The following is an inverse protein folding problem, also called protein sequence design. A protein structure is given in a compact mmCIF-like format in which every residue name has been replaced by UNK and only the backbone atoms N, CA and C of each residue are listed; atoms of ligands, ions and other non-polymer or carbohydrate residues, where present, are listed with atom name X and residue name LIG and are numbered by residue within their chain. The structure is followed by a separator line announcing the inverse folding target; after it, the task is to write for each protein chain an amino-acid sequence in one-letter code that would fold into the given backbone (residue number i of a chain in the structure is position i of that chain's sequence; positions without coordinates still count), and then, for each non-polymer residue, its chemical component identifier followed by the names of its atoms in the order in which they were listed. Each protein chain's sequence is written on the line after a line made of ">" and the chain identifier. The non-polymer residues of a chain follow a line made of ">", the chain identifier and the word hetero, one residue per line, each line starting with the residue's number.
data_IF_299001599818
#
_entry.id   IF_299001599818
#
_cell.length_a   1.000
_cell.length_b   1.000
_cell.length_c   1.000
_cell.angle_alpha   90.00
_cell.angle_beta   90.00
_cell.angle_gamma   90.00
#
_symmetry.space_group_name_H-M   'P 1'
#
loop_
_entity.id
_entity.type
_entity.pdbx_description
1 polymer ?
#
# COMPACT_ATOMS: atom_id res chain seq x y z
N UNK A 1 -24.79 -25.74 1.32
CA UNK A 1 -25.37 -25.26 2.67
C UNK A 1 -26.17 -24.89 2.51
N UNK A 2 -27.35 -24.74 3.37
CA UNK A 2 -28.79 -24.04 3.57
C UNK A 2 -28.60 -22.65 4.01
N UNK A 3 -29.81 -21.88 4.16
CA UNK A 3 -29.10 -20.76 4.90
C UNK A 3 -30.09 -20.85 5.97
N UNK A 4 -29.53 -20.68 7.09
CA UNK A 4 -30.20 -20.71 8.41
C UNK A 4 -30.01 -19.69 9.55
N UNK A 5 -31.15 -19.19 10.13
CA UNK A 5 -31.10 -17.71 10.55
C UNK A 5 -30.67 -18.45 12.19
N UNK A 6 -30.17 -18.03 13.26
CA UNK A 6 -29.64 -18.15 14.26
C UNK A 6 -30.08 -17.23 14.87
N UNK A 7 -30.48 -17.21 16.56
CA UNK A 7 -30.89 -16.02 17.31
C UNK A 7 -29.83 -16.04 18.64
N UNK A 8 -29.17 -14.61 18.90
CA UNK A 8 -28.27 -15.30 19.81
C UNK A 8 -28.28 -13.80 21.01
N UNK A 9 -28.46 -13.92 21.96
CA UNK A 9 -28.43 -13.10 23.20
C UNK A 9 -26.84 -12.82 23.05
N UNK A 10 -27.14 -11.67 23.33
CA UNK A 10 -25.39 -11.02 23.59
C UNK A 10 -25.28 -9.73 24.32
N UNK A 11 -24.45 -9.52 25.38
CA UNK A 11 -23.82 -8.44 26.21
C UNK A 11 -23.30 -7.28 25.41
N UNK A 12 -22.01 -7.80 24.45
CA UNK A 12 -21.88 -6.58 23.61
C UNK A 12 -21.36 -6.69 22.66
N UNK A 13 -20.70 -6.55 21.51
CA UNK A 13 -20.52 -6.71 20.06
C UNK A 13 -19.12 -5.98 19.84
N UNK A 14 -18.32 -6.64 18.95
CA UNK A 14 -17.03 -6.08 19.14
C UNK A 14 -17.05 -6.28 17.52
N UNK A 15 -16.85 -4.82 16.49
CA UNK A 15 -17.17 -4.49 15.00
C UNK A 15 -15.53 -4.73 14.57
N UNK A 16 -15.14 -6.06 14.06
CA UNK A 16 -13.75 -6.22 13.07
C UNK A 16 -13.63 -6.30 12.04
N UNK A 17 -14.60 -5.52 11.27
CA UNK A 17 -14.99 -5.58 9.84
C UNK A 17 -13.69 -5.61 8.61
N UNK A 18 -12.43 -5.12 9.63
CA UNK A 18 -10.95 -4.52 9.20
C UNK A 18 -11.32 -3.97 7.86
N UNK A 19 -10.49 -3.42 6.00
CA UNK A 19 -10.54 -2.44 5.98
C UNK A 19 -10.59 -3.26 4.29
N UNK A 20 -10.84 -2.26 3.29
CA UNK A 20 -10.35 -2.62 1.86
C UNK A 20 -9.07 -1.94 1.27
N UNK A 21 -8.41 -2.75 0.22
CA UNK A 21 -7.63 -1.43 -0.36
C UNK A 21 -7.91 -0.78 -1.59
N UNK A 22 -7.04 0.48 -1.89
CA UNK A 22 -8.10 1.36 -2.65
C UNK A 22 -7.59 0.70 -4.06
N UNK A 23 -8.53 0.78 -5.46
CA UNK A 23 -7.85 0.24 -6.76
C UNK A 23 -7.29 1.80 -6.88
N UNK A 24 -6.08 1.88 -7.56
CA UNK A 24 -5.35 3.06 -8.17
C UNK A 24 -5.60 2.87 -9.57
N UNK A 25 -6.34 2.32 -10.41
CA UNK A 25 -6.84 2.61 -11.68
C UNK A 25 -7.30 3.79 -11.93
N UNK A 26 -8.19 4.76 -10.91
CA UNK A 26 -8.56 6.43 -11.27
C UNK A 26 -6.87 7.30 -11.27
N UNK A 27 -5.37 6.72 -10.92
CA UNK A 27 -4.80 7.41 -10.96
C UNK A 27 -3.99 6.96 -12.22
N UNK A 28 -4.35 7.48 -12.99
CA UNK A 28 -3.77 7.68 -14.88
C UNK A 28 -2.82 6.99 -15.07
N UNK A 29 -1.79 7.91 -14.33
CA UNK A 29 -0.43 8.46 -14.51
C UNK A 29 0.12 7.40 -14.43
N UNK A 30 -0.28 6.62 -13.47
CA UNK A 30 0.57 5.33 -12.63
C UNK A 30 0.16 3.90 -13.59
N UNK A 31 -0.64 4.44 -14.30
CA UNK A 31 -0.52 2.85 -15.31
C UNK A 31 -1.06 1.42 -14.91
N UNK A 32 -1.74 1.60 -13.35
CA UNK A 32 -2.39 0.20 -13.00
C UNK A 32 -2.91 -0.29 -14.02
N UNK A 33 -2.74 -1.44 -14.04
CA UNK A 33 -3.77 -2.37 -15.55
C UNK A 33 -3.90 -2.14 -16.77
N UNK A 34 -2.83 -1.04 -17.29
CA UNK A 34 -2.78 -0.24 -18.73
C UNK A 34 -1.51 -0.93 -18.95
N UNK A 35 -0.55 -0.53 -17.94
CA UNK A 35 1.23 -0.87 -18.17
C UNK A 35 1.06 -2.12 -17.57
N UNK A 36 2.08 -3.41 -18.61
CA UNK A 36 2.62 -4.54 -17.86
C UNK A 36 3.54 -4.30 -16.75
N UNK A 37 3.64 -5.27 -15.48
CA UNK A 37 4.29 -5.08 -14.69
C UNK A 37 4.03 -4.02 -13.59
N UNK A 38 2.88 -2.96 -13.52
CA UNK A 38 3.13 -2.32 -12.53
C UNK A 38 1.84 -2.92 -11.43
N UNK A 39 1.79 -2.88 -10.60
CA UNK A 39 1.12 -3.83 -9.47
C UNK A 39 0.88 -3.31 -8.37
N UNK A 40 -0.06 -3.77 -7.62
CA UNK A 40 -0.32 -3.09 -6.46
C UNK A 40 0.03 -4.42 -5.00
N UNK A 41 0.78 -3.29 -3.67
CA UNK A 41 1.27 -3.72 -2.83
C UNK A 41 0.59 -5.43 -2.38
N UNK A 42 -0.67 -5.52 -2.28
CA UNK A 42 -1.34 -6.63 -2.08
C UNK A 42 -1.18 -7.93 -2.98
N UNK A 43 -0.93 -7.53 -4.51
CA UNK A 43 -0.55 -8.23 -5.02
C UNK A 43 0.36 -9.04 -5.31
N UNK A 44 1.43 -7.80 -5.07
CA UNK A 44 2.91 -8.20 -4.83
C UNK A 44 2.87 -9.20 -3.26
N UNK A 45 2.26 -9.01 -2.07
CA UNK A 45 1.81 -10.07 -1.02
C UNK A 45 1.56 -11.14 -1.25
N UNK A 46 0.72 -11.49 -2.53
CA UNK A 46 0.26 -12.83 -3.44
C UNK A 46 1.42 -13.18 -3.79
N UNK A 47 2.30 -12.35 -4.28
CA UNK A 47 3.19 -13.10 -5.60
C UNK A 47 4.27 -13.68 -4.36
N UNK A 48 4.76 -13.15 -3.47
CA UNK A 48 6.27 -13.41 -2.49
C UNK A 48 5.62 -14.59 -2.00
N UNK A 49 4.17 -15.03 -1.04
CA UNK A 49 4.12 -15.49 -0.57
C UNK A 49 4.10 -17.08 -1.06
N UNK A 50 4.87 -18.07 -0.33
CA UNK A 50 5.00 -19.48 -0.69
C UNK A 50 3.75 -20.17 -1.10
N UNK A 51 2.35 -19.91 -0.88
CA UNK A 51 1.65 -20.52 -0.85
C UNK A 51 0.47 -19.63 -1.76
N UNK A 52 1.14 -18.31 -2.48
CA UNK A 52 0.61 -17.53 -3.76
C UNK A 52 0.62 -18.26 -5.09
N UNK A 53 0.04 -17.05 -5.81
CA UNK A 53 0.01 -18.34 -7.47
C UNK A 53 1.14 -18.34 -8.15
N UNK A 54 2.51 -17.87 -7.18
CA UNK A 54 3.97 -17.87 -8.03
C UNK A 54 4.53 -19.03 -6.92
N UNK A 55 3.78 -19.23 -6.32
CA UNK A 55 4.93 -20.15 -5.17
C UNK A 55 6.20 -19.51 -4.86
N UNK A 56 5.85 -18.26 -4.15
CA UNK A 56 7.00 -17.38 -3.54
C UNK A 56 7.91 -16.69 -4.53
N UNK A 57 7.79 -17.15 -6.22
CA UNK A 57 8.45 -16.45 -7.17
C UNK A 57 8.27 -14.86 -7.62
N UNK A 58 9.28 -13.69 -7.31
CA UNK A 58 8.87 -12.81 -8.26
C UNK A 58 9.09 -12.80 -9.35
N UNK A 59 7.58 -12.61 -10.27
CA UNK A 59 8.36 -12.73 -11.56
C UNK A 59 7.47 -11.45 -12.20
N UNK A 60 8.05 -11.37 -13.51
CA UNK A 60 7.46 -9.83 -14.73
C UNK A 60 5.79 -11.01 -15.16
N UNK A 61 5.77 -10.55 -16.05
CA UNK A 61 4.25 -10.88 -16.72
C UNK A 61 4.85 -11.71 -17.56
N UNK A 62 5.49 -12.38 -18.19
CA UNK A 62 6.23 -12.90 -18.56
C UNK A 62 7.17 -14.52 -18.21
N UNK A 63 6.97 -14.40 -16.86
CA UNK A 63 7.92 -15.12 -16.48
C UNK A 63 9.03 -15.03 -15.79
N UNK A 64 9.50 -14.39 -16.26
CA UNK A 64 11.58 -13.74 -16.17
C UNK A 64 11.37 -13.18 -14.93
N UNK A 65 12.41 -13.33 -13.98
CA UNK A 65 12.91 -12.18 -12.79
C UNK A 65 13.25 -10.78 -13.22
N UNK A 66 12.70 -10.00 -11.90
CA UNK A 66 12.71 -8.38 -12.92
C UNK A 66 14.02 -8.23 -12.30
N UNK A 67 15.08 -7.29 -12.67
CA UNK A 67 16.36 -6.60 -12.49
C UNK A 67 16.37 -5.61 -11.92
N UNK A 68 15.10 -4.60 -11.79
CA UNK A 68 14.87 -3.50 -11.05
C UNK A 68 13.24 -3.35 -10.61
N UNK A 69 12.93 -3.02 -9.31
CA UNK A 69 11.87 -2.59 -9.17
C UNK A 69 11.71 -0.94 -8.34
N UNK A 70 10.91 -0.65 -8.32
CA UNK A 70 10.53 0.92 -7.97
C UNK A 70 9.10 0.14 -7.03
N UNK A 71 9.44 1.20 -6.15
CA UNK A 71 7.51 0.85 -4.86
C UNK A 71 7.82 2.51 -4.77
N UNK A 72 6.65 2.42 -4.83
CA UNK A 72 5.82 3.85 -4.96
C UNK A 72 4.56 3.94 -3.94
N UNK A 73 5.17 4.93 -2.57
CA UNK A 73 4.46 4.79 -1.39
C UNK A 73 3.97 6.01 -1.85
N UNK A 74 2.46 6.26 -0.85
CA UNK A 74 1.05 7.27 -0.43
C UNK A 74 0.61 7.22 -2.23
N UNK A 75 0.38 5.81 -2.42
CA UNK A 75 -0.56 5.62 -3.63
C UNK A 75 -2.10 5.55 -3.17
N UNK A 76 -2.74 6.88 -3.53
CA UNK A 76 -4.21 7.16 -3.23
C UNK A 76 -4.32 7.46 -1.53
N UNK A 77 -3.00 7.88 -0.90
CA UNK A 77 -3.09 8.51 0.75
C UNK A 77 -1.98 9.90 0.67
N UNK A 78 -2.79 10.53 1.53
CA UNK A 78 -1.98 11.81 1.34
C UNK A 78 -2.29 12.58 0.17
N UNK A 79 -3.42 12.67 -0.58
CA UNK A 79 -3.74 12.96 -1.96
C UNK A 79 -5.09 13.76 -1.79
N UNK A 80 -5.04 15.29 -1.98
CA UNK A 80 -6.40 15.61 -1.89
C UNK A 80 -7.37 15.01 -2.97
N UNK A 81 -7.12 14.53 -3.83
CA UNK A 81 -8.04 14.42 -5.36
C UNK A 81 -8.56 12.80 -4.56
N UNK A 82 -7.44 11.84 -3.50
CA UNK A 82 -8.49 10.60 -3.34
C UNK A 82 -8.59 11.00 -1.67
N UNK A 83 -7.30 10.29 -1.05
CA UNK A 83 -7.28 10.52 0.43
C UNK A 83 -6.43 11.53 0.70
N UNK A 84 -6.71 12.41 2.00
CA UNK A 84 -5.99 13.53 2.59
C UNK A 84 -5.56 12.92 3.76
N UNK A 85 -5.85 11.36 4.24
CA UNK A 85 -5.03 10.99 5.82
C UNK A 85 -3.88 9.64 5.09
N UNK A 86 -3.13 9.55 5.89
CA UNK A 86 -2.00 8.73 5.81
C UNK A 86 -2.48 7.12 6.21
N UNK A 87 -1.99 6.41 5.43
CA UNK A 87 -2.47 4.80 5.83
C UNK A 87 -1.52 4.11 6.70
N UNK A 88 -0.65 4.18 7.49
CA UNK A 88 -0.05 4.36 8.22
C UNK A 88 0.66 3.39 8.55
N UNK A 89 0.70 2.04 7.62
CA UNK A 89 1.34 0.99 7.34
C UNK A 89 2.17 1.09 5.85
N UNK A 90 1.85 1.89 4.78
CA UNK A 90 2.79 1.96 3.66
C UNK A 90 3.85 1.58 3.36
N UNK A 91 4.73 2.69 4.62
CA UNK A 91 6.00 2.63 4.35
C UNK A 91 6.77 1.55 5.15
N UNK A 92 6.21 0.99 6.14
CA UNK A 92 7.09 -0.39 6.06
C UNK A 92 6.25 -1.79 5.70
N UNK A 93 5.55 -1.34 5.39
CA UNK A 93 5.21 -2.98 4.23
C UNK A 93 5.82 -3.01 2.98
N UNK A 94 6.41 -1.53 2.67
CA UNK A 94 7.41 -1.20 1.29
C UNK A 94 8.84 -1.40 1.70
N UNK A 95 9.12 -0.98 2.77
CA UNK A 95 10.48 -1.55 3.19
C UNK A 95 10.27 -3.00 3.35
N UNK A 96 9.55 -3.60 3.97
CA UNK A 96 9.24 -5.24 4.11
C UNK A 96 9.15 -5.69 2.89
N UNK A 97 8.94 -5.21 1.62
CA UNK A 97 9.19 -5.92 0.23
C UNK A 97 10.46 -5.55 -0.24
N UNK A 98 11.16 -4.74 0.30
CA UNK A 98 12.66 -3.98 -0.54
C UNK A 98 13.33 -5.08 0.13
N UNK A 99 13.26 -5.55 1.20
CA UNK A 99 13.71 -6.78 2.24
C UNK A 99 13.99 -8.03 1.43
N UNK A 100 12.51 -8.10 1.78
CA UNK A 100 12.04 -9.67 1.03
C UNK A 100 12.64 -9.96 -0.80
N UNK A 101 12.21 -8.63 -1.72
CA UNK A 101 12.81 -8.84 -2.91
C UNK A 101 14.51 -8.77 -2.73
N UNK A 102 15.40 -8.69 -1.60
CA UNK A 102 16.58 -8.46 -1.80
C UNK A 102 16.90 -9.62 -1.26
N UNK A 103 16.19 -10.64 -0.17
CA UNK A 103 16.18 -12.47 -0.01
C UNK A 103 15.65 -13.14 -0.99
N UNK A 104 15.43 -12.69 -1.70
CA UNK A 104 14.82 -13.79 -3.20
C UNK A 104 15.41 -13.44 -4.41
N UNK A 105 15.98 -12.20 -4.89
CA UNK A 105 16.16 -11.84 -5.76
C UNK A 105 17.67 -10.70 -5.89
N UNK A 106 18.49 -10.63 -7.17
CA UNK A 106 19.73 -10.14 -6.93
C UNK A 106 18.99 -8.24 -8.02
N UNK A 107 17.57 -8.35 -7.24
CA UNK A 107 17.13 -6.80 -8.47
C UNK A 107 17.76 -5.63 -7.18
N UNK A 108 17.87 -4.31 -8.18
CA UNK A 108 17.80 -3.34 -7.72
C UNK A 108 16.56 -2.87 -7.33
N UNK A 109 16.58 -1.88 -6.07
CA UNK A 109 15.32 -1.92 -5.27
C UNK A 109 15.29 0.01 -5.15
N UNK A 110 13.95 0.56 -5.65
CA UNK A 110 14.20 1.82 -5.29
C UNK A 110 12.57 2.28 -4.52
N UNK A 111 12.78 2.56 -3.54
CA UNK A 111 11.47 3.41 -2.67
C UNK A 111 11.36 4.88 -3.00
N UNK A 112 10.21 5.27 -3.74
CA UNK A 112 9.68 6.54 -3.70
C UNK A 112 8.90 7.01 -3.12
N UNK A 113 9.25 8.16 -2.26
CA UNK A 113 8.62 8.52 -0.61
C UNK A 113 8.63 9.45 -0.88
N UNK A 114 7.86 10.54 -0.10
CA UNK A 114 7.85 11.56 0.53
C UNK A 114 8.32 11.45 1.72
N UNK A 115 7.86 11.04 2.89
CA UNK A 115 8.27 10.89 3.78
C UNK A 115 8.38 9.33 4.68
N UNK A 116 9.38 8.72 5.62
CA UNK A 116 9.29 7.98 5.78
C UNK A 116 8.67 7.71 7.51
N UNK A 117 7.52 6.80 7.64
CA UNK A 117 6.88 6.71 8.85
C UNK A 117 7.32 5.38 9.36
N UNK A 118 8.17 6.01 10.20
CA UNK A 118 8.90 4.68 10.85
C UNK A 118 8.62 4.65 12.16
N UNK A 119 7.24 5.19 12.96
CA UNK A 119 7.19 5.58 14.10
C UNK A 119 6.82 4.47 15.08
N UNK A 120 6.90 3.42 15.05
CA UNK A 120 7.16 1.98 16.18
C UNK A 120 8.07 1.68 16.41
N UNK A 121 8.09 0.44 17.36
CA UNK A 121 9.23 0.10 18.09
C UNK A 121 10.26 -0.74 17.11
N UNK A 122 11.38 -0.48 16.59
CA UNK A 122 12.31 -1.22 15.88
C UNK A 122 12.03 -0.67 14.41
N UNK A 123 11.08 -0.16 14.16
CA UNK A 123 10.77 0.46 12.59
C UNK A 123 11.57 1.25 12.23
N UNK A 124 12.74 2.10 12.76
CA UNK A 124 13.56 3.06 12.89
C UNK A 124 14.88 2.62 12.17
N UNK A 125 15.30 1.24 13.51
CA UNK A 125 15.91 0.01 13.37
C UNK A 125 15.73 -0.82 11.81
N UNK A 126 14.68 -1.14 11.70
CA UNK A 126 14.76 -1.79 10.39
C UNK A 126 14.26 -0.82 9.06
N UNK A 127 14.40 0.23 8.91
CA UNK A 127 14.61 1.77 7.72
C UNK A 127 15.91 1.07 7.62
N UNK A 128 16.77 1.69 8.97
CA UNK A 128 18.65 1.84 8.89
C UNK A 128 19.31 0.47 8.13
N UNK A 129 18.18 -0.88 8.84
CA UNK A 129 18.72 -2.45 7.92
C UNK A 129 18.38 -2.48 6.42
N UNK A 130 17.31 -1.64 6.17
CA UNK A 130 16.43 -1.78 4.43
C UNK A 130 17.78 -1.13 3.87
N UNK A 131 18.10 -0.05 4.18
CA UNK A 131 19.06 0.79 3.99
C UNK A 131 20.35 0.26 3.45
N UNK A 132 21.01 -0.37 4.56
CA UNK A 132 22.07 -0.97 4.59
C UNK A 132 22.41 -2.48 3.57
N UNK A 133 21.15 -2.79 3.45
CA UNK A 133 20.72 -3.94 2.38
C UNK A 133 20.47 -3.16 1.31
N UNK A 134 21.43 -1.89 0.91
CA UNK A 134 21.40 -1.40 -0.47
C UNK A 134 20.20 -1.56 -1.67
N UNK A 135 19.12 -0.94 -0.40
CA UNK A 135 17.81 -0.79 -0.94
C UNK A 135 18.11 1.21 -1.35
N UNK A 136 17.56 1.87 -2.27
CA UNK A 136 18.07 2.86 -2.68
C UNK A 136 16.70 4.24 -2.66
N UNK A 137 17.07 4.92 -1.27
CA UNK A 137 15.66 5.82 -1.14
C UNK A 137 15.57 6.89 -1.99
N UNK A 138 14.26 7.25 -2.70
CA UNK A 138 14.53 8.51 -3.13
C UNK A 138 13.33 9.15 -2.72
N UNK A 139 13.68 10.68 -2.50
CA UNK A 139 12.22 11.35 -1.43
C UNK A 139 12.30 12.44 -2.78
N UNK A 140 10.52 12.07 -3.42
CA UNK A 140 10.26 12.38 -4.92
C UNK A 140 9.06 11.52 -4.58
N UNK A 141 8.16 12.31 -4.86
CA UNK A 141 6.77 11.41 -5.51
C UNK A 141 6.79 11.33 -6.93
N UNK A 142 6.63 10.30 -7.68
CA UNK A 142 6.37 9.99 -9.24
C UNK A 142 5.38 11.16 -9.77
N UNK A 143 5.86 11.56 -10.67
CA UNK A 143 4.77 12.53 -11.49
C UNK A 143 3.91 11.48 -12.57
N UNK A 144 4.65 10.46 -13.10
CA UNK A 144 4.10 9.40 -14.30
C UNK A 144 5.00 8.39 -13.97
N UNK A 145 4.59 6.84 -14.41
CA UNK A 145 5.10 5.79 -15.02
C UNK A 145 4.40 6.10 -16.31
N UNK A 146 5.47 5.40 -17.46
CA UNK A 146 5.51 5.20 -18.72
C UNK A 146 6.22 4.14 -19.76
N UNK A 147 6.15 3.86 -20.49
CA UNK A 147 6.39 2.58 -21.05
C UNK A 147 7.21 3.20 -22.26
N UNK A 148 7.21 4.32 -22.73
CA UNK A 148 7.54 5.24 -23.66
C UNK A 148 9.66 5.59 -23.31
N UNK A 149 10.25 4.91 -24.13
CA UNK A 149 11.52 5.06 -23.83
C UNK A 149 11.73 6.04 -24.84
N UNK A 150 13.05 6.85 -24.64
CA UNK A 150 13.72 8.49 -24.81
C UNK A 150 15.13 8.26 -25.05
N UNK A 151 15.37 6.95 -24.26
CA UNK A 151 16.64 6.11 -24.36
C UNK A 151 17.04 5.14 -24.83
N UNK A 152 18.13 4.72 -25.58
CA UNK A 152 18.24 3.07 -25.61
C UNK A 152 18.27 2.02 -24.24
N UNK A 153 18.67 2.58 -23.10
CA UNK A 153 18.34 2.30 -22.00
C UNK A 153 17.54 1.86 -21.12
N UNK A 154 16.48 2.58 -21.88
CA UNK A 154 14.96 2.61 -21.50
C UNK A 154 14.17 1.82 -21.99
N UNK A 155 14.50 1.05 -23.42
CA UNK A 155 14.08 0.40 -24.13
C UNK A 155 13.01 -1.00 -23.57
N UNK A 156 12.11 -1.45 -23.36
CA UNK A 156 11.26 -2.49 -23.15
C UNK A 156 10.69 -2.47 -21.29
N UNK A 157 11.26 -1.04 -20.61
CA UNK A 157 11.06 -0.98 -19.54
C UNK A 157 10.14 -0.37 -18.84
N UNK A 158 9.52 0.15 -17.64
CA UNK A 158 8.66 0.67 -17.28
C UNK A 158 10.09 2.18 -16.64
N UNK A 159 9.56 2.85 -17.26
CA UNK A 159 9.83 4.62 -17.25
C UNK A 159 9.65 5.27 -15.84
N UNK A 160 10.00 5.60 -14.58
CA UNK A 160 9.19 6.02 -13.33
C UNK A 160 9.47 7.64 -13.63
N UNK A 161 9.25 8.74 -13.87
CA UNK A 161 9.18 9.96 -14.01
C UNK A 161 9.06 10.64 -12.58
N UNK A 162 10.16 11.13 -12.07
CA UNK A 162 10.20 12.26 -10.56
C UNK A 162 11.10 13.16 -10.50
N UNK A 163 10.62 14.06 -9.21
CA UNK A 163 11.56 14.89 -9.24
C UNK A 163 12.54 14.29 -7.51
N UNK A 164 14.02 14.55 -7.86
CA UNK A 164 14.34 14.21 -6.66
C UNK A 164 14.48 15.36 -6.10
N UNK A 165 13.85 15.60 -5.19
CA UNK A 165 14.24 16.65 -4.10
C UNK A 165 15.08 16.91 -3.31
N UNK A 166 15.86 16.09 -3.00
CA UNK A 166 17.19 16.49 -2.23
C UNK A 166 17.89 17.19 -3.22
N UNK A 167 18.42 16.71 -4.65
CA UNK A 167 19.43 17.41 -5.44
C UNK A 167 18.31 18.26 -6.56
N UNK A 168 17.06 18.67 -6.66
CA UNK A 168 16.53 19.54 -6.94
C UNK A 168 16.51 19.29 -8.48
N UNK A 169 16.46 17.80 -9.11
CA UNK A 169 16.66 17.34 -10.36
C UNK A 169 15.21 16.49 -10.81
N UNK A 170 14.57 16.88 -12.05
CA UNK A 170 14.19 16.06 -12.85
C UNK A 170 14.88 14.59 -13.75
N UNK A 171 14.02 13.50 -12.73
CA UNK A 171 14.81 12.31 -13.88
C UNK A 171 13.92 11.46 -13.83
N UNK A 172 14.56 10.32 -14.84
CA UNK A 172 13.88 9.24 -15.52
C UNK A 172 14.98 8.35 -14.94
N UNK A 173 13.60 7.16 -14.52
CA UNK A 173 14.81 5.55 -13.75
C UNK A 173 13.87 4.76 -14.88
N UNK A 174 14.22 4.09 -15.51
CA UNK A 174 13.89 2.87 -16.00
C UNK A 174 14.12 1.50 -15.12
N UNK A 175 12.72 0.58 -14.76
CA UNK A 175 12.57 -0.53 -13.92
C UNK A 175 11.93 -1.34 -14.76
N UNK A 176 11.65 -2.77 -14.01
CA UNK A 176 11.17 -3.65 -15.08
C UNK A 176 9.76 -3.70 -14.36
N UNK A 177 9.88 -3.94 -13.16
CA UNK A 177 8.13 -3.61 -12.14
C UNK A 177 8.28 -2.65 -11.23
N UNK A 178 6.92 -2.26 -11.21
CA UNK A 178 6.59 -1.23 -10.29
C UNK A 178 5.70 -1.49 -9.25
N UNK A 179 5.66 -1.51 -8.27
CA UNK A 179 4.62 -1.80 -6.92
C UNK A 179 4.36 -0.26 -6.24
N UNK A 180 2.70 -0.83 -6.85
CA UNK A 180 1.94 0.79 -5.61
C UNK A 180 1.74 0.14 -4.33
N UNK A 181 2.29 0.90 -3.18
CA UNK A 181 1.75 1.15 -1.69
C UNK A 181 0.35 1.79 -2.05
N UNK A 182 -0.73 1.08 -2.13
CA UNK A 182 -2.43 1.57 -2.33
C UNK A 182 -2.51 1.71 -0.65
N UNK A 183 -3.62 3.16 -0.97
CA UNK A 183 -4.00 3.34 0.45
C UNK A 183 -5.05 2.09 1.06
N UNK A 184 -5.57 2.32 2.79
CA UNK A 184 -6.15 1.93 2.91
C UNK A 184 -7.58 2.48 3.17
N UNK A 185 -9.10 1.73 2.99
CA UNK A 185 -9.72 2.04 3.13
C UNK A 185 -10.78 1.65 3.78
N UNK A 186 -12.18 2.14 3.94
CA UNK A 186 -12.93 1.32 5.20
C UNK A 186 -13.89 0.54 4.11
N UNK A 187 -14.69 -0.24 4.68
CA UNK A 187 -15.09 -1.52 3.94
C UNK A 187 -16.32 -0.76 3.35
N UNK A 188 -16.36 -1.49 2.08
CA UNK A 188 -17.46 -0.96 1.12
C UNK A 188 -18.81 -1.22 1.81
N UNK A 189 -19.11 -1.70 2.52
CA UNK A 189 -20.43 -2.23 3.12
C UNK A 189 -20.68 -1.43 4.63
N UNK A 190 -19.45 -0.63 5.38
CA UNK A 190 -19.40 0.21 6.07
C UNK A 190 -20.26 1.39 6.83
N UNK A 191 -21.18 1.52 5.78
CA UNK A 191 -22.24 2.34 5.93
C UNK A 191 -23.13 1.65 6.74
N UNK A 192 -23.80 0.47 5.35
CA UNK A 192 -24.78 -0.41 6.05
C UNK A 192 -24.13 -1.02 7.75
N UNK A 193 -23.07 -1.16 8.26
CA UNK A 193 -22.82 -1.53 9.47
C UNK A 193 -22.94 -0.91 10.23
N UNK A 194 -22.61 0.39 10.13
CA UNK A 194 -22.58 2.04 11.05
C UNK A 194 -24.03 2.31 11.25
N UNK A 195 -24.90 1.78 10.38
CA UNK A 195 -26.59 2.09 10.48
C UNK A 195 -26.96 0.35 11.56
N UNK A 196 -26.19 -0.18 10.98
CA UNK A 196 -27.26 -1.72 11.74
C UNK A 196 -27.02 -1.70 13.11
N UNK A 197 -25.84 -1.51 13.62
CA UNK A 197 -25.34 -1.02 14.96
C UNK A 197 -25.59 0.38 15.49
N UNK A 198 -26.13 1.07 15.41
CA UNK A 198 -26.25 2.75 15.04
C UNK A 198 -24.80 3.15 15.52
N UNK A 199 -23.55 3.36 15.26
CA UNK A 199 -22.37 4.04 15.07
C UNK A 199 -22.02 5.14 14.27
N UNK A 200 -21.59 6.18 14.15
CA UNK A 200 -20.64 7.01 13.86
C UNK A 200 -19.67 6.68 12.79
N UNK A 201 -19.30 7.34 11.80
CA UNK A 201 -18.02 7.31 10.67
C UNK A 201 -17.29 8.23 11.24
N UNK A 202 -16.12 8.03 10.88
CA UNK A 202 -15.28 9.49 10.65
C UNK A 202 -15.24 10.12 9.36
N UNK A 203 -14.30 10.97 8.88
CA UNK A 203 -14.75 12.01 7.68
C UNK A 203 -13.56 10.74 6.82
N UNK A 204 -12.71 10.37 6.96
CA UNK A 204 -12.17 9.22 6.46
C UNK A 204 -12.52 8.30 6.28
N UNK A 205 -14.08 7.97 6.56
CA UNK A 205 -15.26 7.08 6.14
C UNK A 205 -14.65 5.39 6.93
N UNK A 206 -13.84 5.57 8.31
CA UNK A 206 -13.76 4.55 9.29
C UNK A 206 -14.51 4.70 10.31
N UNK A 207 -14.87 3.95 11.06
CA UNK A 207 -15.94 3.90 12.26
C UNK A 207 -15.07 5.13 13.32
N UNK A 208 -16.09 5.34 14.21
CA UNK A 208 -15.55 6.59 14.85
C UNK A 208 -15.87 5.75 16.33
N UNK A 209 -14.89 6.51 17.07
CA UNK A 209 -14.21 6.23 18.18
C UNK A 209 -14.90 7.26 19.21
N UNK A 210 -15.37 6.77 20.37
CA UNK A 210 -15.73 7.72 21.26
C UNK A 210 -14.67 8.81 21.90
N UNK A 211 -13.82 8.61 21.86
CA UNK A 211 -12.48 9.50 22.01
C UNK A 211 -11.17 9.26 21.43
N UNK A 212 -10.39 10.24 20.99
CA UNK A 212 -9.32 9.61 20.77
C UNK A 212 -8.48 9.40 21.48
N UNK A 213 -8.45 9.27 23.28
CA UNK A 213 -7.49 9.79 23.71
C UNK A 213 -7.93 8.42 25.23
N UNK A 214 -9.40 9.02 25.23
CA UNK A 214 -9.85 8.73 26.38
C UNK A 214 -10.51 7.23 26.56
N UNK A 215 -11.22 6.92 25.52
CA UNK A 215 -12.12 5.50 25.25
C UNK A 215 -11.54 5.48 23.59
N UNK A 216 -10.82 4.91 22.93
CA UNK A 216 -9.97 4.57 21.42
C UNK A 216 -10.81 3.87 20.93
N UNK A 217 -11.61 2.75 21.75
CA UNK A 217 -12.35 1.17 20.78
C UNK A 217 -13.62 1.05 21.62
N UNK A 218 -14.13 1.95 22.09
CA UNK A 218 -15.48 2.32 22.47
C UNK A 218 -15.92 3.05 21.20
N UNK A 219 -17.54 3.25 21.11
CA UNK A 219 -17.94 3.81 20.20
C UNK A 219 -19.27 4.89 21.13
N UNK A 220 -19.78 5.63 20.24
CA UNK A 220 -21.31 6.62 20.98
C UNK A 220 -22.24 5.38 21.37
N UNK A 221 -22.20 4.35 21.10
CA UNK A 221 -23.56 3.56 21.41
C UNK A 221 -22.77 2.49 22.25
N UNK A 222 -23.56 2.70 23.32
CA UNK A 222 -23.20 1.34 24.74
C UNK A 222 -23.12 -0.07 24.08
N UNK A 223 -22.14 -0.51 24.62
CA UNK A 223 -21.97 -2.38 24.35
C UNK A 223 -21.34 -2.39 23.18
N UNK A 224 -21.32 -1.65 22.15
CA UNK A 224 -20.40 -1.60 21.07
C UNK A 224 -19.52 -0.87 20.96
N UNK A 225 -18.27 -1.57 20.05
CA UNK A 225 -16.78 -1.73 20.45
C UNK A 225 -16.18 -1.90 19.18
N UNK A 226 -15.10 -1.63 18.66
CA UNK A 226 -14.69 -1.31 17.47
C UNK A 226 -12.89 -2.22 17.62
N UNK A 227 -12.38 -2.64 17.00
CA UNK A 227 -10.99 -3.11 16.77
C UNK A 227 -10.73 -3.69 15.78
#
# INVERSE_FOLDING_TARGET
>A
QKEEIVELEVGSIILTTGFSVFDPTPIYQYGYKRLDNVITSLEFERMVNSSGPTGGNIVLKDGSPPQSIAIIHCVGSRDEKYHEYCSRVCCMYSMKFAHLIKEHTEAKVYEFYIDIRSFGKGFEEFYNRVLNEGTIFIRGRPAEITNIAEKPEEEGKLIVQFEDTLIGLQRRLPVDMVILSVALEAQPDAEAVARLFNISRSADGFFLEKHPKLDPVATTTDGVFVA
#
